data_IF_987179608946
#
_entry.id   IF_987179608946
#
_cell.length_a   1.000
_cell.length_b   1.000
_cell.length_c   1.000
_cell.angle_alpha   90.00
_cell.angle_beta   90.00
_cell.angle_gamma   90.00
#
_symmetry.space_group_name_H-M   'P 1'
#
loop_
_entity.id
_entity.type
_entity.pdbx_description
1 polymer ?
2 polymer ?
3 non-polymer ?
4 non-polymer ?
5 water ?
#
# COMPACT_ATOMS: atom_id res chain seq x y z
N UNK A 1 -11.33 -10.67 9.86
CA UNK A 1 -11.87 -11.14 11.15
C UNK A 1 -11.03 -10.93 12.41
N UNK A 2 -9.93 -10.25 12.51
CA UNK A 2 -9.11 -10.04 13.70
C UNK A 2 -9.20 -11.13 14.77
N UNK A 3 -8.02 -11.70 14.82
CA UNK A 3 -7.63 -12.76 15.71
C UNK A 3 -6.95 -11.97 16.83
N UNK A 4 -6.64 -12.72 17.82
CA UNK A 4 -5.99 -12.28 19.04
C UNK A 4 -4.61 -11.70 18.78
N UNK A 5 -3.97 -12.26 17.77
CA UNK A 5 -2.58 -11.78 17.53
C UNK A 5 -2.57 -10.50 16.68
N UNK A 6 -3.67 -10.37 15.95
CA UNK A 6 -3.86 -9.25 15.03
C UNK A 6 -4.02 -7.96 15.85
N UNK A 7 -4.77 -8.23 16.90
CA UNK A 7 -5.26 -7.20 17.82
C UNK A 7 -4.12 -6.60 18.61
N UNK A 8 -3.23 -7.53 18.89
CA UNK A 8 -2.03 -7.22 19.66
C UNK A 8 -1.01 -6.49 18.81
N UNK A 9 -0.87 -7.00 17.59
CA UNK A 9 0.09 -6.46 16.59
C UNK A 9 -0.35 -5.01 16.38
N UNK A 10 -1.66 -4.85 16.16
CA UNK A 10 -2.17 -3.47 15.98
C UNK A 10 -1.86 -2.52 17.14
N UNK A 11 -2.11 -2.97 18.36
CA UNK A 11 -1.88 -2.26 19.64
C UNK A 11 -0.40 -1.90 19.65
N UNK A 12 0.46 -2.85 19.35
CA UNK A 12 1.91 -2.82 19.29
C UNK A 12 2.41 -1.68 18.43
N UNK A 13 1.93 -1.63 17.18
CA UNK A 13 2.47 -0.53 16.35
C UNK A 13 1.84 0.79 16.73
N UNK A 14 0.65 0.87 17.29
CA UNK A 14 -0.07 2.09 17.66
C UNK A 14 0.47 2.85 18.85
N UNK A 15 1.27 2.16 19.63
CA UNK A 15 2.01 2.66 20.79
C UNK A 15 3.18 3.52 20.30
N UNK A 16 3.83 3.08 19.25
CA UNK A 16 4.91 3.82 18.58
C UNK A 16 4.30 4.99 17.83
N UNK A 17 3.03 4.92 17.39
CA UNK A 17 2.52 6.09 16.68
C UNK A 17 1.55 6.94 17.50
N UNK A 18 1.09 6.40 18.60
CA UNK A 18 0.16 7.15 19.50
C UNK A 18 0.87 8.42 19.94
N UNK A 19 2.21 8.51 19.91
CA UNK A 19 2.84 9.77 20.32
C UNK A 19 2.93 10.87 19.28
N UNK A 20 2.75 10.66 17.97
CA UNK A 20 2.88 11.64 16.88
C UNK A 20 1.67 11.71 15.92
N UNK A 21 0.48 11.69 16.45
CA UNK A 21 -0.77 11.73 15.66
C UNK A 21 -0.88 12.80 14.61
N UNK A 22 -0.43 13.97 15.01
CA UNK A 22 -0.53 15.09 14.10
C UNK A 22 0.48 15.09 13.02
N UNK A 23 1.75 14.73 13.27
CA UNK A 23 2.72 14.73 12.18
C UNK A 23 2.40 13.51 11.26
N UNK A 24 1.95 12.42 11.78
CA UNK A 24 1.64 11.18 11.09
C UNK A 24 0.30 11.33 10.36
N UNK A 25 -0.74 11.81 10.96
CA UNK A 25 -2.02 11.97 10.18
C UNK A 25 -1.82 13.06 9.16
N UNK A 26 -1.05 14.15 9.33
CA UNK A 26 -0.87 15.11 8.26
C UNK A 26 -0.13 14.58 7.07
N UNK A 27 0.92 13.80 7.31
CA UNK A 27 1.78 13.21 6.29
C UNK A 27 1.03 12.22 5.40
N UNK A 28 0.14 11.51 6.10
CA UNK A 28 -0.69 10.56 5.34
C UNK A 28 -1.70 11.29 4.47
N UNK A 29 -2.35 12.37 4.93
CA UNK A 29 -3.23 13.15 4.04
C UNK A 29 -2.45 13.72 2.93
N UNK A 30 -1.27 14.28 3.18
CA UNK A 30 -0.43 14.86 2.13
C UNK A 30 -0.01 13.85 1.07
N UNK A 31 0.34 12.62 1.43
CA UNK A 31 0.72 11.63 0.39
C UNK A 31 -0.57 11.21 -0.35
N UNK A 32 -1.65 11.14 0.42
CA UNK A 32 -2.96 10.77 -0.25
C UNK A 32 -3.22 11.84 -1.24
N UNK A 33 -3.36 13.11 -0.87
CA UNK A 33 -3.65 14.15 -1.93
C UNK A 33 -2.61 14.19 -2.99
N UNK A 34 -1.36 13.74 -2.83
CA UNK A 34 -0.33 13.79 -3.84
C UNK A 34 -0.33 12.52 -4.73
N UNK A 35 -0.46 11.32 -4.17
CA UNK A 35 -0.39 10.15 -5.08
C UNK A 35 -1.74 9.90 -5.73
N UNK A 36 -2.87 10.30 -5.20
CA UNK A 36 -4.25 10.15 -5.61
C UNK A 36 -4.99 11.49 -5.58
N UNK A 37 -4.69 12.39 -6.49
CA UNK A 37 -5.27 13.72 -6.55
C UNK A 37 -6.78 13.76 -6.66
N UNK A 38 -7.38 12.67 -7.09
CA UNK A 38 -8.84 12.63 -7.20
C UNK A 38 -9.38 12.67 -5.82
N UNK A 39 -8.62 12.40 -4.71
CA UNK A 39 -9.23 12.48 -3.39
C UNK A 39 -9.38 13.92 -2.89
N UNK A 40 -8.72 14.86 -3.56
CA UNK A 40 -8.80 16.29 -3.19
C UNK A 40 -10.18 16.86 -3.35
N UNK A 41 -10.98 16.28 -4.16
CA UNK A 41 -12.39 16.51 -4.54
C UNK A 41 -13.25 16.50 -3.34
N UNK A 42 -12.94 15.89 -2.22
CA UNK A 42 -13.73 15.79 -1.02
C UNK A 42 -13.39 16.91 -0.05
N UNK A 43 -12.39 17.71 -0.35
CA UNK A 43 -12.02 18.80 0.60
C UNK A 43 -11.93 20.09 -0.22
N UNK A 44 -13.02 20.37 -0.94
CA UNK A 44 -13.02 21.62 -1.74
C UNK A 44 -12.80 22.88 -0.90
N UNK A 45 -13.25 22.80 0.31
CA UNK A 45 -13.17 23.86 1.27
C UNK A 45 -11.85 23.88 1.98
N UNK A 46 -10.84 23.11 1.71
CA UNK A 46 -9.69 23.21 2.63
C UNK A 46 -8.63 23.83 1.76
N UNK A 47 -7.70 24.32 2.54
CA UNK A 47 -6.51 24.83 1.82
C UNK A 47 -5.70 23.55 1.63
N UNK A 48 -5.41 23.14 0.43
CA UNK A 48 -4.62 21.89 0.39
C UNK A 48 -3.14 22.03 0.17
N UNK A 49 -2.46 23.11 0.58
CA UNK A 49 -1.03 23.40 0.39
C UNK A 49 -0.18 22.69 1.44
N UNK A 50 1.02 22.23 1.02
CA UNK A 50 1.86 21.49 1.97
C UNK A 50 1.80 22.38 3.22
N UNK A 51 1.60 21.71 4.33
CA UNK A 51 1.60 22.16 5.70
C UNK A 51 0.44 23.06 6.07
N UNK A 52 -0.55 23.08 5.19
CA UNK A 52 -1.71 23.95 5.54
C UNK A 52 -2.05 23.56 6.93
N UNK A 53 -2.60 24.43 7.73
CA UNK A 53 -2.95 24.04 9.09
C UNK A 53 -4.29 23.31 9.11
N UNK A 54 -5.04 23.32 8.02
CA UNK A 54 -6.32 22.54 8.10
C UNK A 54 -5.95 21.04 7.95
N UNK A 55 -4.99 20.69 7.08
CA UNK A 55 -4.42 19.34 6.93
C UNK A 55 -3.87 18.82 8.22
N UNK A 56 -3.11 19.56 8.99
CA UNK A 56 -2.54 19.17 10.28
C UNK A 56 -3.60 18.83 11.28
N UNK A 57 -4.54 19.72 11.31
CA UNK A 57 -5.68 19.53 12.24
C UNK A 57 -6.63 18.36 12.01
N UNK A 58 -6.88 18.17 10.73
CA UNK A 58 -7.74 17.07 10.27
C UNK A 58 -6.89 15.80 10.43
N UNK A 59 -5.63 15.93 10.01
CA UNK A 59 -4.67 14.78 10.15
C UNK A 59 -4.76 14.28 11.59
N UNK A 60 -4.63 15.24 12.50
CA UNK A 60 -4.69 14.91 13.92
C UNK A 60 -6.03 14.30 14.22
N UNK A 61 -7.13 14.81 13.70
CA UNK A 61 -8.38 14.13 14.07
C UNK A 61 -8.49 12.76 13.37
N UNK A 62 -7.95 12.51 12.18
CA UNK A 62 -8.06 11.18 11.50
C UNK A 62 -7.35 10.13 12.34
N UNK A 63 -6.09 10.34 12.77
CA UNK A 63 -5.50 9.31 13.60
C UNK A 63 -6.01 9.14 15.00
N UNK A 64 -6.68 10.06 15.63
CA UNK A 64 -7.29 9.83 16.97
C UNK A 64 -8.48 8.90 16.81
N UNK A 65 -9.13 8.89 15.67
CA UNK A 65 -10.31 8.04 15.40
C UNK A 65 -9.85 6.57 15.28
N UNK A 66 -8.63 6.51 14.78
CA UNK A 66 -7.94 5.23 14.55
C UNK A 66 -7.59 4.67 15.93
N UNK A 67 -6.90 5.54 16.68
CA UNK A 67 -6.52 5.14 18.05
C UNK A 67 -7.72 4.71 18.86
N UNK A 68 -8.81 5.42 18.59
CA UNK A 68 -10.04 5.10 19.32
C UNK A 68 -10.61 3.82 18.80
N UNK A 69 -10.34 3.40 17.57
CA UNK A 69 -10.96 2.10 17.22
C UNK A 69 -9.95 1.08 17.71
N UNK A 70 -8.70 1.49 17.88
CA UNK A 70 -7.73 0.46 18.35
C UNK A 70 -8.26 0.01 19.73
N UNK A 71 -8.58 1.04 20.50
CA UNK A 71 -9.09 0.97 21.87
C UNK A 71 -10.39 0.26 22.13
N UNK A 72 -11.18 0.08 21.09
CA UNK A 72 -12.48 -0.57 21.19
C UNK A 72 -12.59 -1.57 20.07
N UNK A 73 -11.42 -2.13 19.79
CA UNK A 73 -11.13 -3.06 18.69
C UNK A 73 -12.05 -4.26 18.56
N UNK A 74 -12.71 -4.49 19.69
CA UNK A 74 -13.67 -5.55 19.95
C UNK A 74 -15.01 -5.14 19.33
N UNK A 75 -15.20 -3.84 19.14
CA UNK A 75 -16.47 -3.38 18.49
C UNK A 75 -16.18 -1.98 17.95
N UNK A 76 -15.48 -2.07 16.81
CA UNK A 76 -15.08 -0.91 16.00
C UNK A 76 -16.34 -0.23 15.44
N UNK A 77 -17.39 -0.92 15.02
CA UNK A 77 -18.62 -0.35 14.49
C UNK A 77 -19.33 0.54 15.52
N UNK A 78 -19.50 -0.08 16.66
CA UNK A 78 -20.08 0.55 17.84
C UNK A 78 -19.23 1.75 18.22
N UNK A 79 -17.93 1.68 18.39
CA UNK A 79 -17.18 2.89 18.77
C UNK A 79 -17.11 3.94 17.68
N UNK A 80 -17.53 3.67 16.46
CA UNK A 80 -17.31 4.65 15.36
C UNK A 80 -18.56 4.97 14.58
N UNK A 81 -19.73 4.65 15.15
CA UNK A 81 -21.00 4.81 14.47
C UNK A 81 -21.30 6.24 14.04
N UNK A 82 -20.64 7.26 14.57
CA UNK A 82 -21.06 8.62 14.10
C UNK A 82 -20.24 8.97 12.86
N UNK A 83 -19.11 8.30 12.77
CA UNK A 83 -18.20 8.52 11.65
C UNK A 83 -18.76 7.71 10.50
N UNK A 84 -19.41 6.60 10.81
CA UNK A 84 -19.94 5.88 9.69
C UNK A 84 -21.04 6.72 9.10
N UNK A 85 -21.82 7.48 9.85
CA UNK A 85 -22.91 8.20 9.13
C UNK A 85 -22.31 9.35 8.39
N UNK A 86 -21.34 9.99 8.99
CA UNK A 86 -20.77 11.12 8.26
C UNK A 86 -20.23 10.70 6.93
N UNK A 87 -19.42 9.66 6.82
CA UNK A 87 -18.76 9.28 5.52
C UNK A 87 -19.70 8.60 4.52
N UNK A 88 -20.67 7.79 4.99
CA UNK A 88 -21.48 7.03 4.06
C UNK A 88 -22.69 7.78 3.59
N UNK A 89 -23.23 8.32 4.67
CA UNK A 89 -24.48 9.01 4.40
C UNK A 89 -24.37 10.45 4.05
N UNK A 90 -23.66 11.21 4.80
CA UNK A 90 -23.54 12.66 4.58
C UNK A 90 -22.60 12.89 3.45
N UNK A 91 -21.37 12.44 3.59
CA UNK A 91 -20.33 12.68 2.62
C UNK A 91 -20.28 11.85 1.36
N UNK A 92 -20.94 10.73 1.56
CA UNK A 92 -20.98 9.77 0.50
C UNK A 92 -19.60 9.35 -0.05
N UNK A 93 -18.67 8.95 0.83
CA UNK A 93 -17.37 8.65 0.17
C UNK A 93 -17.36 7.35 -0.59
N UNK A 94 -16.78 7.30 -1.77
CA UNK A 94 -16.63 6.07 -2.53
C UNK A 94 -15.66 5.19 -1.76
N UNK A 95 -15.92 3.92 -1.52
CA UNK A 95 -15.11 2.94 -0.83
C UNK A 95 -13.71 2.79 -1.30
N UNK A 96 -13.46 3.03 -2.57
CA UNK A 96 -12.13 2.89 -3.08
C UNK A 96 -11.19 3.87 -2.36
N UNK A 97 -11.65 4.99 -1.92
CA UNK A 97 -10.90 6.04 -1.30
C UNK A 97 -10.37 5.57 0.03
N UNK A 98 -11.11 4.64 0.62
CA UNK A 98 -10.57 4.22 1.92
C UNK A 98 -9.32 3.39 1.72
N UNK A 99 -9.23 2.74 0.58
CA UNK A 99 -8.02 1.93 0.38
C UNK A 99 -6.87 2.87 0.06
N UNK A 100 -7.01 4.03 -0.51
CA UNK A 100 -6.00 5.02 -0.81
C UNK A 100 -5.51 5.54 0.56
N UNK A 101 -6.44 5.82 1.42
CA UNK A 101 -6.09 6.36 2.75
C UNK A 101 -5.33 5.33 3.55
N UNK A 102 -5.81 4.12 3.68
CA UNK A 102 -5.15 3.03 4.39
C UNK A 102 -3.75 2.81 3.90
N UNK A 103 -3.41 2.75 2.64
CA UNK A 103 -2.13 2.57 2.00
C UNK A 103 -1.15 3.70 2.30
N UNK A 104 -1.44 4.96 2.27
CA UNK A 104 -0.65 6.16 2.56
C UNK A 104 -0.38 6.09 4.04
N UNK A 105 -1.19 5.52 4.89
CA UNK A 105 -0.91 5.33 6.29
C UNK A 105 0.18 4.24 6.47
N UNK A 106 0.20 3.11 5.81
CA UNK A 106 1.23 2.05 5.91
C UNK A 106 2.59 2.56 5.54
N UNK A 107 2.60 3.39 4.55
CA UNK A 107 3.66 4.05 3.91
C UNK A 107 4.22 5.01 4.99
N UNK A 108 3.50 5.62 5.86
CA UNK A 108 4.07 6.54 6.87
C UNK A 108 4.66 5.74 7.98
N UNK A 109 3.95 4.69 8.36
CA UNK A 109 4.57 3.86 9.38
C UNK A 109 5.77 3.15 8.77
N UNK A 110 5.99 2.82 7.53
CA UNK A 110 7.24 2.14 7.15
C UNK A 110 8.37 3.13 7.06
N UNK A 111 8.08 4.35 6.70
CA UNK A 111 9.13 5.34 6.55
C UNK A 111 9.70 5.69 7.93
N UNK A 112 8.83 5.76 8.90
CA UNK A 112 9.19 6.15 10.24
C UNK A 112 9.43 5.00 11.18
N UNK A 113 8.74 3.88 11.15
CA UNK A 113 9.01 2.77 12.08
C UNK A 113 9.09 1.44 11.32
N UNK A 114 10.08 1.31 10.48
CA UNK A 114 10.30 0.19 9.59
C UNK A 114 10.26 -1.18 10.19
N UNK A 115 11.02 -1.28 11.26
CA UNK A 115 11.21 -2.53 12.02
C UNK A 115 9.98 -2.92 12.79
N UNK A 116 9.12 -1.94 13.01
CA UNK A 116 7.90 -2.31 13.76
C UNK A 116 7.04 -3.06 12.75
N UNK A 117 7.19 -2.63 11.51
CA UNK A 117 6.38 -3.06 10.37
C UNK A 117 6.88 -4.33 9.74
N UNK A 118 6.83 -5.46 10.43
CA UNK A 118 7.32 -6.72 9.83
C UNK A 118 6.26 -7.30 8.88
N UNK A 119 6.47 -8.43 8.23
CA UNK A 119 5.44 -8.84 7.28
C UNK A 119 4.19 -9.26 7.99
N UNK A 120 4.36 -9.81 9.18
CA UNK A 120 3.13 -10.21 9.94
C UNK A 120 2.41 -9.04 10.60
N UNK A 121 3.05 -7.95 11.08
CA UNK A 121 2.36 -6.78 11.65
C UNK A 121 1.64 -6.08 10.45
N UNK A 122 2.37 -6.12 9.33
CA UNK A 122 1.94 -5.60 8.02
C UNK A 122 0.59 -6.26 7.80
N UNK A 123 0.47 -7.56 7.85
CA UNK A 123 -0.83 -8.22 7.66
C UNK A 123 -1.89 -7.87 8.69
N UNK A 124 -1.47 -7.52 9.92
CA UNK A 124 -2.52 -7.26 10.93
C UNK A 124 -3.07 -5.85 10.79
N UNK A 125 -2.13 -4.99 10.50
CA UNK A 125 -2.42 -3.58 10.29
C UNK A 125 -3.33 -3.47 9.07
N UNK A 126 -3.09 -4.19 8.01
CA UNK A 126 -3.97 -4.18 6.82
C UNK A 126 -5.36 -4.70 7.17
N UNK A 127 -5.48 -5.79 7.92
CA UNK A 127 -6.86 -6.20 8.16
C UNK A 127 -7.54 -5.16 9.01
N UNK A 128 -6.77 -4.49 9.87
CA UNK A 128 -7.41 -3.48 10.73
C UNK A 128 -7.97 -2.31 9.87
N UNK A 129 -7.19 -1.74 8.96
CA UNK A 129 -7.49 -0.56 8.14
C UNK A 129 -8.73 -0.87 7.33
N UNK A 130 -8.69 -2.12 6.97
CA UNK A 130 -9.78 -2.66 6.15
C UNK A 130 -10.97 -2.76 7.07
N UNK A 131 -10.86 -2.96 8.35
CA UNK A 131 -12.06 -3.13 9.16
C UNK A 131 -12.60 -1.72 9.36
N UNK A 132 -11.68 -0.82 9.52
CA UNK A 132 -12.18 0.55 9.69
C UNK A 132 -12.86 1.02 8.44
N UNK A 133 -12.36 0.73 7.28
CA UNK A 133 -12.90 1.13 6.00
C UNK A 133 -14.33 0.71 5.76
N UNK A 134 -14.58 -0.50 6.10
CA UNK A 134 -15.80 -1.23 6.02
C UNK A 134 -16.85 -0.68 6.97
N UNK A 135 -16.44 -0.39 8.19
CA UNK A 135 -17.35 0.26 9.17
C UNK A 135 -17.70 1.66 8.69
N UNK A 136 -16.76 2.52 8.30
CA UNK A 136 -17.01 3.84 7.77
C UNK A 136 -17.75 3.80 6.49
N UNK A 137 -18.02 2.65 5.87
CA UNK A 137 -18.75 2.76 4.60
C UNK A 137 -20.06 2.00 4.74
N UNK A 138 -20.22 1.37 5.89
CA UNK A 138 -21.29 0.47 6.24
C UNK A 138 -22.68 0.97 5.97
N UNK A 139 -23.08 2.19 6.09
CA UNK A 139 -24.52 2.57 5.75
C UNK A 139 -24.66 2.74 4.21
N UNK A 140 -24.12 1.80 3.41
CA UNK A 140 -23.96 1.65 1.95
C UNK A 140 -24.33 0.22 1.53
N UNK A 141 -23.99 -0.67 2.46
CA UNK A 141 -24.39 -2.08 2.38
C UNK A 141 -25.40 -2.32 3.53
N UNK B 1 1.28 6.98 -21.39
CA UNK B 1 1.18 8.03 -20.34
C UNK B 1 2.34 8.99 -20.67
N UNK B 2 2.16 10.17 -20.13
CA UNK B 2 3.24 11.16 -20.35
C UNK B 2 4.19 11.02 -19.18
N UNK B 3 5.48 11.00 -19.37
CA UNK B 3 6.26 11.03 -18.10
C UNK B 3 6.95 12.41 -18.00
N UNK B 4 6.82 13.20 -16.93
CA UNK B 4 7.53 14.49 -16.83
C UNK B 4 9.02 14.24 -16.72
N UNK B 5 9.92 15.19 -16.94
CA UNK B 5 11.34 14.79 -16.83
C UNK B 5 11.72 14.59 -15.38
N UNK B 6 10.95 15.26 -14.52
CA UNK B 6 11.25 15.09 -13.08
C UNK B 6 10.78 13.75 -12.46
N UNK B 7 9.78 13.08 -13.02
CA UNK B 7 9.18 11.82 -12.63
C UNK B 7 10.27 10.82 -13.01
N UNK B 8 10.75 10.98 -14.22
CA UNK B 8 11.82 10.10 -14.68
C UNK B 8 13.04 10.20 -13.78
N UNK B 9 13.24 11.38 -13.20
CA UNK B 9 14.42 11.60 -12.34
C UNK B 9 14.20 10.93 -11.00
N UNK B 10 12.99 11.02 -10.45
CA UNK B 10 12.60 10.41 -9.19
C UNK B 10 12.56 8.87 -9.30
N UNK B 11 12.17 8.33 -10.44
CA UNK B 11 12.16 6.89 -10.65
C UNK B 11 13.63 6.46 -10.76
N UNK B 12 14.49 6.96 -11.62
CA UNK B 12 15.92 6.60 -11.80
C UNK B 12 16.92 6.83 -10.68
N UNK B 13 16.70 7.96 -10.02
CA UNK B 13 17.57 8.25 -8.87
C UNK B 13 17.41 7.09 -7.88
N UNK B 14 16.14 6.92 -7.48
CA UNK B 14 15.76 5.89 -6.51
C UNK B 14 16.20 4.50 -6.91
N UNK B 15 15.91 4.05 -8.12
CA UNK B 15 16.18 2.70 -8.61
C UNK B 15 17.62 2.21 -8.50
N UNK B 16 18.48 3.17 -8.65
CA UNK B 16 19.89 2.87 -8.54
C UNK B 16 20.30 2.48 -7.15
N UNK B 17 19.58 2.84 -6.13
CA UNK B 17 19.95 2.49 -4.77
C UNK B 17 19.28 1.26 -4.22
N UNK B 18 18.41 0.66 -5.06
CA UNK B 18 17.56 -0.47 -4.63
C UNK B 18 18.30 -1.78 -4.42
N UNK B 19 18.14 -2.54 -3.36
CA UNK B 19 18.83 -3.88 -3.38
C UNK B 19 17.80 -4.81 -4.07
N UNK B 20 17.90 -5.18 -5.34
CA UNK B 20 16.87 -5.94 -6.03
C UNK B 20 16.55 -7.25 -5.40
N UNK B 21 17.63 -7.89 -4.92
CA UNK B 21 17.46 -9.20 -4.29
C UNK B 21 16.65 -9.18 -3.04
N UNK B 22 16.99 -8.27 -2.11
CA UNK B 22 16.36 -8.12 -0.83
C UNK B 22 14.96 -7.46 -0.93
N UNK B 23 14.76 -6.53 -1.81
CA UNK B 23 13.51 -5.77 -1.99
C UNK B 23 12.61 -6.76 -2.72
N UNK B 24 13.07 -7.42 -3.76
CA UNK B 24 12.23 -8.42 -4.41
C UNK B 24 11.84 -9.53 -3.48
N UNK B 25 12.77 -10.05 -2.65
CA UNK B 25 12.38 -11.10 -1.78
C UNK B 25 11.40 -10.61 -0.76
N UNK B 26 11.64 -9.42 -0.22
CA UNK B 26 10.70 -8.93 0.78
C UNK B 26 9.33 -8.69 0.14
N UNK B 27 9.29 -8.09 -1.03
CA UNK B 27 7.96 -7.82 -1.59
C UNK B 27 7.20 -9.14 -1.91
N UNK B 28 7.84 -10.13 -2.53
CA UNK B 28 7.05 -11.36 -2.82
C UNK B 28 6.58 -11.96 -1.59
N UNK B 29 7.43 -12.11 -0.55
CA UNK B 29 7.05 -12.68 0.72
C UNK B 29 5.88 -11.93 1.37
N UNK B 30 5.84 -10.60 1.39
CA UNK B 30 4.72 -9.88 1.95
C UNK B 30 3.47 -10.09 1.07
N UNK B 31 3.56 -10.21 -0.24
CA UNK B 31 2.35 -10.47 -1.04
C UNK B 31 1.65 -11.73 -0.59
N UNK B 32 2.45 -12.79 -0.38
CA UNK B 32 1.94 -14.05 0.09
C UNK B 32 1.49 -14.12 1.52
N UNK B 33 1.95 -13.28 2.44
CA UNK B 33 1.53 -13.29 3.83
C UNK B 33 0.32 -12.41 4.11
N UNK B 34 0.34 -11.28 3.42
CA UNK B 34 -0.72 -10.23 3.60
C UNK B 34 -1.97 -10.62 2.84
N UNK B 35 -1.89 -11.11 1.64
CA UNK B 35 -2.97 -11.58 0.76
C UNK B 35 -2.80 -13.08 0.50
N UNK B 36 -3.12 -13.96 1.45
CA UNK B 36 -2.93 -15.38 1.36
C UNK B 36 -3.51 -16.09 0.18
N UNK B 37 -4.42 -15.57 -0.58
CA UNK B 37 -4.88 -16.47 -1.68
C UNK B 37 -3.88 -16.51 -2.77
N UNK B 38 -2.91 -15.58 -2.79
CA UNK B 38 -1.93 -15.55 -3.87
C UNK B 38 -0.99 -16.77 -3.78
N UNK B 39 -0.96 -17.44 -2.63
CA UNK B 39 -0.11 -18.62 -2.39
C UNK B 39 -0.49 -19.80 -3.32
N UNK B 40 -1.69 -19.81 -3.85
CA UNK B 40 -2.29 -20.78 -4.77
C UNK B 40 -1.47 -20.84 -6.04
N UNK B 41 -0.94 -19.71 -6.50
CA UNK B 41 -0.19 -19.74 -7.75
C UNK B 41 1.23 -20.26 -7.60
N UNK B 42 1.69 -20.30 -6.38
CA UNK B 42 3.12 -20.71 -6.11
C UNK B 42 3.18 -21.99 -5.34
N UNK B 43 2.30 -22.92 -5.70
CA UNK B 43 2.09 -24.24 -5.12
C UNK B 43 3.36 -25.07 -5.37
N UNK B 44 4.04 -24.83 -6.48
CA UNK B 44 5.28 -25.37 -6.90
C UNK B 44 6.54 -24.91 -6.14
N UNK B 45 6.47 -23.98 -5.22
CA UNK B 45 7.51 -23.37 -4.43
C UNK B 45 7.76 -24.16 -3.13
N UNK B 46 6.90 -25.12 -2.97
CA UNK B 46 6.95 -26.00 -1.80
C UNK B 46 6.34 -25.53 -0.54
N UNK B 47 7.09 -25.33 0.52
CA UNK B 47 6.60 -24.89 1.85
C UNK B 47 6.30 -23.37 2.02
N UNK B 48 5.03 -23.01 2.18
CA UNK B 48 4.45 -21.68 2.36
C UNK B 48 3.35 -21.75 3.45
N UNK B 49 3.78 -22.52 4.41
CA UNK B 49 3.07 -22.99 5.58
C UNK B 49 3.00 -21.94 6.67
N UNK B 50 4.02 -21.11 6.70
CA UNK B 50 3.99 -20.02 7.69
C UNK B 50 4.66 -18.80 7.08
N UNK B 51 4.45 -17.64 7.70
CA UNK B 51 5.15 -16.44 7.25
C UNK B 51 6.64 -16.70 7.47
N UNK B 52 6.90 -17.38 8.57
CA UNK B 52 8.38 -17.63 8.81
C UNK B 52 8.94 -18.60 7.78
N UNK B 53 8.14 -19.59 7.41
CA UNK B 53 8.61 -20.47 6.36
C UNK B 53 8.52 -19.73 5.00
N UNK B 54 7.58 -18.76 4.94
CA UNK B 54 7.48 -18.14 3.61
C UNK B 54 8.71 -17.24 3.43
N UNK B 55 9.07 -16.59 4.49
CA UNK B 55 10.21 -15.65 4.51
C UNK B 55 11.56 -16.19 4.14
N UNK B 56 11.80 -17.45 4.50
CA UNK B 56 13.04 -18.14 4.14
C UNK B 56 13.04 -19.24 3.08
N UNK B 57 11.97 -19.38 2.35
CA UNK B 57 11.81 -20.35 1.28
C UNK B 57 12.68 -19.68 0.22
N UNK B 58 13.60 -20.45 -0.31
CA UNK B 58 14.55 -20.02 -1.33
C UNK B 58 13.92 -19.83 -2.67
N UNK B 59 12.72 -20.40 -2.81
CA UNK B 59 12.21 -20.12 -4.20
C UNK B 59 11.46 -18.79 -4.11
N UNK B 60 10.92 -18.49 -2.99
CA UNK B 60 10.29 -17.14 -2.88
C UNK B 60 11.37 -16.08 -3.04
N UNK B 61 12.56 -16.25 -2.48
CA UNK B 61 13.62 -15.23 -2.60
C UNK B 61 14.07 -15.14 -4.00
N UNK B 62 14.35 -16.30 -4.57
CA UNK B 62 14.82 -16.23 -5.96
C UNK B 62 13.86 -15.55 -6.91
N UNK B 63 12.60 -15.92 -6.83
CA UNK B 63 11.54 -15.44 -7.70
C UNK B 63 11.34 -13.94 -7.45
N UNK B 64 11.42 -13.58 -6.15
CA UNK B 64 11.30 -12.13 -5.85
C UNK B 64 12.34 -11.36 -6.62
N UNK B 65 13.59 -11.83 -6.62
CA UNK B 65 14.71 -11.14 -7.33
C UNK B 65 14.28 -10.88 -8.76
N UNK B 66 13.72 -11.90 -9.41
CA UNK B 66 13.23 -11.88 -10.78
C UNK B 66 12.02 -10.94 -10.98
N UNK B 67 11.03 -10.88 -10.15
CA UNK B 67 9.97 -9.90 -10.43
C UNK B 67 10.62 -8.50 -10.31
N UNK B 68 11.43 -8.10 -9.34
CA UNK B 68 11.97 -6.73 -9.27
C UNK B 68 12.87 -6.42 -10.42
N UNK B 69 13.49 -7.40 -11.01
CA UNK B 69 14.36 -7.22 -12.20
C UNK B 69 13.48 -6.77 -13.36
N UNK B 70 12.29 -7.23 -13.51
CA UNK B 70 11.26 -6.85 -14.53
C UNK B 70 10.88 -5.39 -14.30
N UNK B 71 10.77 -4.99 -13.03
CA UNK B 71 10.47 -3.56 -12.77
C UNK B 71 11.56 -2.67 -13.35
N UNK B 72 12.77 -3.16 -13.37
CA UNK B 72 13.96 -2.49 -13.83
C UNK B 72 14.01 -2.29 -15.31
N UNK B 73 13.47 -3.24 -16.00
CA UNK B 73 13.42 -3.22 -17.46
C UNK B 73 12.39 -2.13 -17.73
N UNK B 74 11.37 -2.02 -16.89
CA UNK B 74 10.43 -0.93 -17.14
C UNK B 74 11.15 0.39 -16.90
N UNK B 75 11.92 0.51 -15.83
CA UNK B 75 12.61 1.73 -15.43
C UNK B 75 13.54 2.22 -16.53
N UNK B 76 14.09 1.30 -17.24
CA UNK B 76 15.06 1.53 -18.34
C UNK B 76 14.49 1.94 -19.67
N UNK B 77 13.32 1.41 -19.91
CA UNK B 77 12.56 1.68 -21.15
C UNK B 77 11.25 2.35 -20.76
N UNK B 78 11.20 3.43 -20.04
CA UNK B 78 9.85 3.94 -19.69
C UNK B 78 8.92 4.21 -20.84
N UNK B 79 9.41 4.19 -22.04
CA UNK B 79 8.55 4.49 -23.19
C UNK B 79 8.17 3.27 -24.00
N UNK B 80 8.78 2.12 -23.93
CA UNK B 80 8.49 0.85 -24.65
C UNK B 80 7.88 -0.12 -23.59
N UNK B 81 7.06 0.37 -22.65
CA UNK B 81 6.56 -0.52 -21.60
C UNK B 81 5.75 -1.69 -22.13
N UNK B 82 4.98 -1.42 -23.15
CA UNK B 82 4.12 -2.42 -23.81
C UNK B 82 4.96 -3.59 -24.30
N UNK B 83 5.84 -3.38 -25.24
CA UNK B 83 6.70 -4.48 -25.75
C UNK B 83 7.40 -5.31 -24.66
N UNK B 84 7.90 -4.74 -23.61
CA UNK B 84 8.68 -5.20 -22.45
C UNK B 84 7.92 -6.25 -21.66
N UNK B 85 6.65 -5.92 -21.48
CA UNK B 85 5.78 -6.80 -20.68
C UNK B 85 4.83 -7.62 -21.53
N UNK B 86 4.83 -7.47 -22.85
CA UNK B 86 3.95 -8.22 -23.75
C UNK B 86 4.02 -9.71 -23.56
N UNK B 87 5.21 -10.27 -23.40
CA UNK B 87 5.27 -11.76 -23.19
C UNK B 87 4.79 -12.13 -21.80
N UNK B 88 4.98 -11.20 -20.85
CA UNK B 88 4.63 -11.43 -19.43
C UNK B 88 3.11 -11.39 -19.27
N UNK B 89 2.50 -10.56 -20.09
CA UNK B 89 1.03 -10.40 -20.07
C UNK B 89 0.40 -11.74 -20.43
N UNK B 90 0.93 -12.37 -21.46
CA UNK B 90 0.40 -13.67 -21.86
C UNK B 90 0.57 -14.80 -20.89
N UNK B 91 1.75 -14.82 -20.26
CA UNK B 91 1.98 -15.78 -19.19
C UNK B 91 1.00 -15.53 -18.07
N UNK B 92 0.88 -14.33 -17.48
CA UNK B 92 -0.01 -14.06 -16.34
C UNK B 92 -1.47 -14.12 -16.68
N UNK B 93 -1.82 -13.60 -17.82
CA UNK B 93 -3.22 -13.58 -18.26
C UNK B 93 -3.67 -14.92 -18.79
N UNK B 94 -3.08 -15.46 -19.82
CA UNK B 94 -3.37 -16.66 -20.57
C UNK B 94 -3.00 -17.96 -19.94
N UNK B 95 -1.86 -17.94 -19.32
CA UNK B 95 -1.38 -19.17 -18.67
C UNK B 95 -1.74 -19.28 -17.20
N UNK B 96 -1.51 -18.21 -16.42
CA UNK B 96 -1.73 -18.34 -14.97
C UNK B 96 -3.15 -17.95 -14.58
N UNK B 97 -3.73 -17.09 -15.42
CA UNK B 97 -5.10 -16.64 -15.07
C UNK B 97 -5.12 -15.84 -13.77
N UNK B 98 -4.20 -14.92 -13.61
CA UNK B 98 -4.10 -14.15 -12.36
C UNK B 98 -5.05 -12.98 -12.59
N UNK B 99 -5.87 -12.64 -11.60
CA UNK B 99 -6.74 -11.45 -11.94
C UNK B 99 -5.93 -10.16 -11.84
N UNK B 100 -6.10 -9.21 -12.74
CA UNK B 100 -5.38 -7.93 -12.63
C UNK B 100 -5.43 -7.23 -11.33
N UNK B 101 -6.38 -7.48 -10.42
CA UNK B 101 -6.38 -6.77 -9.16
C UNK B 101 -5.24 -7.30 -8.30
N UNK B 102 -4.67 -8.48 -8.51
CA UNK B 102 -3.50 -8.83 -7.69
C UNK B 102 -2.27 -8.14 -8.21
N UNK B 103 -2.25 -7.64 -9.43
CA UNK B 103 -1.15 -6.92 -10.06
C UNK B 103 -1.01 -5.60 -9.26
N UNK B 104 -2.09 -5.00 -8.88
CA UNK B 104 -2.21 -3.79 -8.07
C UNK B 104 -1.83 -4.00 -6.62
N UNK B 105 -2.19 -5.12 -6.03
CA UNK B 105 -1.86 -5.40 -4.63
C UNK B 105 -0.34 -5.52 -4.53
N UNK B 106 0.32 -6.12 -5.47
CA UNK B 106 1.78 -6.32 -5.54
C UNK B 106 2.48 -4.98 -5.77
N UNK B 107 2.08 -4.07 -6.61
CA UNK B 107 2.82 -2.84 -6.78
C UNK B 107 2.63 -2.06 -5.47
N UNK B 108 1.52 -2.09 -4.78
CA UNK B 108 1.28 -1.36 -3.55
C UNK B 108 2.22 -1.84 -2.45
N UNK B 109 2.46 -3.10 -2.36
CA UNK B 109 3.43 -3.76 -1.47
C UNK B 109 4.82 -3.27 -1.84
N UNK B 110 5.26 -3.13 -3.06
CA UNK B 110 6.52 -2.58 -3.55
C UNK B 110 6.71 -1.16 -2.99
N UNK B 111 5.71 -0.32 -3.14
CA UNK B 111 5.79 1.05 -2.58
C UNK B 111 6.04 1.02 -1.10
N UNK B 112 5.47 0.19 -0.28
CA UNK B 112 5.59 0.05 1.16
C UNK B 112 7.00 -0.44 1.47
N UNK B 113 7.44 -1.32 0.60
CA UNK B 113 8.77 -1.85 0.86
C UNK B 113 9.80 -0.81 0.52
N UNK B 114 9.67 -0.11 -0.61
CA UNK B 114 10.70 0.84 -0.94
C UNK B 114 10.55 1.93 0.11
N UNK B 115 9.37 2.14 0.61
CA UNK B 115 9.32 3.20 1.63
C UNK B 115 10.13 2.79 2.86
N UNK B 116 9.98 1.56 3.29
CA UNK B 116 10.71 1.07 4.48
C UNK B 116 12.20 1.01 4.20
N UNK B 117 12.66 1.01 2.98
CA UNK B 117 14.12 0.93 2.73
C UNK B 117 14.72 2.30 2.53
N UNK B 118 14.00 3.32 2.09
CA UNK B 118 14.43 4.66 1.78
C UNK B 118 14.07 5.76 2.77
N UNK B 119 13.22 5.44 3.67
CA UNK B 119 12.69 6.29 4.73
C UNK B 119 12.26 7.60 4.14
N UNK B 120 12.62 8.72 4.71
CA UNK B 120 12.33 10.05 4.29
C UNK B 120 12.77 10.41 2.91
N UNK B 121 13.63 9.67 2.24
CA UNK B 121 14.01 10.03 0.86
C UNK B 121 12.89 9.72 -0.13
N UNK B 122 11.99 8.90 0.40
CA UNK B 122 10.84 8.45 -0.45
C UNK B 122 9.86 9.61 -0.17
N UNK B 123 10.02 10.71 -0.91
CA UNK B 123 9.12 11.87 -0.53
C UNK B 123 7.74 11.66 -1.08
N UNK B 124 6.72 12.41 -0.70
CA UNK B 124 5.39 12.30 -1.31
C UNK B 124 5.48 12.49 -2.78
N UNK B 125 6.39 13.28 -3.34
CA UNK B 125 6.44 13.38 -4.80
C UNK B 125 7.09 12.15 -5.44
N UNK B 126 8.01 11.61 -4.66
CA UNK B 126 8.72 10.37 -5.06
C UNK B 126 7.66 9.23 -5.01
N UNK B 127 6.88 9.05 -3.94
CA UNK B 127 5.76 8.17 -3.76
C UNK B 127 4.86 8.13 -5.00
N UNK B 128 4.42 9.32 -5.42
CA UNK B 128 3.58 9.60 -6.53
C UNK B 128 4.04 9.08 -7.88
N UNK B 129 5.30 9.25 -8.20
CA UNK B 129 5.94 8.82 -9.42
C UNK B 129 6.02 7.29 -9.54
N UNK B 130 6.36 6.68 -8.42
CA UNK B 130 6.47 5.26 -8.23
C UNK B 130 5.07 4.66 -8.27
N UNK B 131 4.07 5.29 -7.70
CA UNK B 131 2.67 4.86 -7.77
C UNK B 131 2.24 4.83 -9.26
N UNK B 132 2.62 5.84 -10.03
CA UNK B 132 2.31 5.85 -11.44
C UNK B 132 3.03 4.72 -12.17
N UNK B 133 4.30 4.44 -11.90
CA UNK B 133 5.06 3.35 -12.50
C UNK B 133 4.45 1.96 -12.32
N UNK B 134 4.04 1.62 -11.12
CA UNK B 134 3.44 0.31 -10.72
C UNK B 134 2.07 0.17 -11.39
N UNK B 135 1.36 1.28 -11.53
CA UNK B 135 0.07 1.44 -12.19
C UNK B 135 0.29 1.22 -13.68
N UNK B 136 1.30 1.80 -14.31
CA UNK B 136 1.54 1.53 -15.71
C UNK B 136 2.05 0.13 -15.93
N UNK B 137 2.79 -0.43 -14.97
CA UNK B 137 3.30 -1.78 -15.13
C UNK B 137 2.10 -2.74 -14.96
N UNK B 138 1.22 -2.54 -13.98
CA UNK B 138 0.07 -3.34 -13.69
C UNK B 138 -0.78 -3.29 -14.96
N UNK B 139 -0.91 -2.14 -15.61
CA UNK B 139 -1.69 -1.97 -16.86
C UNK B 139 -1.11 -2.67 -18.10
N UNK B 140 0.19 -2.70 -18.33
CA UNK B 140 0.84 -3.41 -19.42
C UNK B 140 0.72 -4.92 -19.27
N UNK B 141 0.68 -5.49 -18.09
CA UNK B 141 0.46 -6.88 -17.77
C UNK B 141 -1.02 -7.30 -17.92
N UNK B 142 -1.96 -6.41 -17.73
CA UNK B 142 -3.41 -6.75 -17.86
C UNK B 142 -3.92 -6.64 -19.29
N UNK B 143 -3.09 -6.09 -20.15
CA UNK B 143 -3.36 -5.86 -21.54
C UNK B 143 -3.63 -7.11 -22.38
N UNK B 144 -3.11 -8.30 -22.20
CA UNK B 144 -3.49 -9.44 -23.09
C UNK B 144 -4.81 -9.99 -22.58
N UNK B 145 -5.47 -9.22 -21.69
CA UNK B 145 -6.78 -9.51 -21.12
C UNK B 145 -7.87 -8.95 -22.02
N UNK B 146 -7.40 -8.83 -23.24
CA UNK B 146 -8.31 -8.54 -24.30
C UNK B 146 -8.21 -9.72 -25.26
X LIG C 1 -14.32 13.73 8.32
X LIG C 1 -11.61 10.13 10.14
X LIG C 1 -11.29 8.35 5.59
X LIG C 1 -13.30 12.45 3.77
X LIG C 1 -13.70 12.93 9.26
X LIG C 1 -13.64 13.03 10.68
X LIG C 1 -12.82 12.09 11.14
X LIG C 1 -12.39 11.30 10.03
X LIG C 1 -12.40 11.78 12.58
X LIG C 1 -14.40 14.10 11.51
X LIG C 1 -13.57 15.33 11.79
X LIG C 1 -14.19 16.42 12.67
X LIG C 1 -15.13 16.05 13.41
X LIG C 1 -13.63 17.55 12.54
X LIG C 1 -11.46 9.26 9.05
X LIG C 1 -10.92 7.94 9.12
X LIG C 1 -10.83 7.45 7.88
X LIG C 1 -11.23 8.51 6.97
X LIG C 1 -10.65 7.35 10.53
X LIG C 1 -10.38 6.09 7.30
X LIG C 1 -9.49 5.39 7.98
X LIG C 1 -11.79 9.31 4.72
X LIG C 1 -11.63 9.30 3.31
X LIG C 1 -12.17 10.45 2.84
X LIG C 1 -12.68 11.20 3.94
X LIG C 1 -10.94 8.19 2.52
X LIG C 1 -12.31 11.00 1.39
X LIG C 1 -11.30 10.87 0.55
X LIG C 1 -13.70 13.21 4.85
X LIG C 1 -14.15 14.60 4.77
X LIG C 1 -14.44 14.96 6.02
X LIG C 1 -14.13 13.88 6.93
X LIG C 1 -14.26 15.40 3.47
X LIG C 1 -14.96 16.34 6.55
X LIG C 1 -13.81 17.26 7.01
X LIG C 1 -14.21 18.66 7.38
X LIG C 1 -15.42 18.86 7.15
X LIG C 1 -13.36 19.48 7.80
X LIG C 1 -12.95 11.80 8.86
X LIG C 1 -11.67 9.58 7.69
X LIG C 1 -12.43 10.52 5.11
X LIG C 1 -13.63 12.81 6.17
X LIG C 1 -12.83 11.14 7.02
X LIG D 1 -11.26 11.97 6.82
X LIG D 1 -10.18 12.42 6.51
X LIG E 1 6.16 -15.30 -13.20
X LIG E 1 6.78 -10.55 -13.16
X LIG E 1 2.59 -10.14 -10.75
X LIG E 1 2.31 -14.98 -10.33
X LIG E 1 6.75 -14.07 -13.39
X LIG E 1 7.97 -13.77 -14.02
X LIG E 1 8.18 -12.47 -13.99
X LIG E 1 7.02 -11.90 -13.33
X LIG E 1 9.40 -11.71 -14.55
X LIG E 1 8.99 -14.83 -14.44
X LIG E 1 8.91 -15.45 -15.74
X LIG E 1 10.11 -16.22 -16.23
X LIG E 1 9.81 -16.97 -17.20
X LIG E 1 11.14 -15.98 -15.58
X LIG E 1 5.66 -10.06 -12.52
X LIG E 1 5.40 -8.63 -12.30
X LIG E 1 4.26 -8.49 -11.64
X LIG E 1 3.78 -9.84 -11.39
X LIG E 1 6.38 -7.59 -12.80
X LIG E 1 3.52 -7.24 -11.09
X LIG E 1 2.66 -6.49 -11.74
X LIG E 1 2.13 -11.40 -10.39
X LIG E 1 1.14 -11.70 -9.44
X LIG E 1 1.09 -13.03 -9.33
X LIG E 1 2.05 -13.59 -10.23
X LIG E 1 0.26 -10.71 -8.64
X LIG E 1 0.24 -13.92 -8.42
X LIG E 1 -0.81 -13.43 -7.77
X LIG E 1 3.35 -15.53 -11.07
X LIG E 1 3.66 -16.95 -11.22
X LIG E 1 4.67 -17.01 -12.04
X LIG E 1 5.08 -15.66 -12.43
X LIG E 1 2.90 -18.11 -10.57
X LIG E 1 5.44 -18.25 -12.52
X LIG E 1 6.33 -18.86 -11.39
X LIG E 1 7.18 -19.96 -12.00
X LIG E 1 6.82 -20.36 -13.18
X LIG E 1 8.16 -20.39 -11.34
X LIG E 1 6.12 -12.89 -12.97
X LIG E 1 4.65 -10.78 -11.91
X LIG E 1 2.70 -12.60 -10.90
X LIG E 1 4.23 -14.76 -11.81
X LIG E 1 4.41 -12.78 -11.93
X LIG F 1 5.35 -12.91 -10.39
X LIG F 1 5.57 -13.14 -9.19
#
# INVERSE_FOLDING_TARGET
>A
VLSAADKTNVKGVFSKISGHAEEYGAETLERMFTAYPQTKTYFPHFDLQHGSAQIKAHGKKVVAALVEAVNHIDDIAGALSKLSDLHAQKLRVDPVNFKFLGHCFLVVVAIHHPSALTAEVHASLDKFLCAVGTVLTAKYR
>B
VHWSAEEKQLITGLWGKVNVADCGAEALARLLIVYPWTQRFFSSFGNLSSPTAILGNPMVRAHGKKVLTSFGDAVKNLDNIKNTFAQLSELHCDKLHVDPENFRLLGDILIIVLAAHFAKEFTPDCQAAWQKLVRVVAHALARKYH
>C hetero
1 HEM CHA CHB CHC CHD C1A C2A C3A C4A CMA CAA CBA CGA O1A O2A C1B C2B C3B C4B CMB CAB CBB C1C C2C C3C C4C CMC CAC CBC C1D C2D C3D C4D CMD CAD CBD CGD O1D O2D NA NB NC ND FE
>D hetero
1 OXY O1 O2
>E hetero
1 HEM CHA CHB CHC CHD C1A C2A C3A C4A CMA CAA CBA CGA O1A O2A C1B C2B C3B C4B CMB CAB CBB C1C C2C C3C C4C CMC CAC CBC C1D C2D C3D C4D CMD CAD CBD CGD O1D O2D NA NB NC ND FE
>F hetero
1 OXY O1 O2
#
